data_IF_820869507906
#
_entry.id   IF_820869507906
#
_cell.length_a   1.000
_cell.length_b   1.000
_cell.length_c   1.000
_cell.angle_alpha   90.00
_cell.angle_beta   90.00
_cell.angle_gamma   90.00
#
_symmetry.space_group_name_H-M   'P 1'
#
loop_
_entity.id
_entity.type
_entity.pdbx_description
1 polymer ?
#
# COMPACT_ATOMS: atom_id res chain seq x y z
N UNK A 1 1.77 -9.85 15.47
CA UNK A 1 2.25 -9.74 14.02
C UNK A 1 3.77 -10.10 14.06
N UNK A 2 4.91 -9.39 14.75
CA UNK A 2 6.00 -9.77 14.56
C UNK A 2 6.41 -10.82 14.37
N UNK A 3 6.40 -12.00 14.91
CA UNK A 3 6.25 -13.56 14.68
C UNK A 3 5.77 -13.88 13.39
N UNK A 4 4.41 -13.48 13.41
CA UNK A 4 4.52 -14.19 11.56
C UNK A 4 4.54 -13.76 10.28
N UNK A 5 5.29 -12.58 10.71
CA UNK A 5 6.37 -11.91 9.55
C UNK A 5 7.29 -12.18 9.42
N UNK A 6 8.26 -12.61 10.90
CA UNK A 6 9.40 -13.46 10.91
C UNK A 6 9.37 -14.54 10.19
N UNK A 7 8.51 -16.01 10.35
CA UNK A 7 8.34 -16.64 9.97
C UNK A 7 7.96 -17.00 8.79
N UNK A 8 7.09 -16.04 8.46
CA UNK A 8 6.44 -15.88 6.76
C UNK A 8 8.07 -15.63 6.04
N UNK A 9 8.60 -14.40 5.97
CA UNK A 9 10.05 -13.91 5.59
C UNK A 9 11.10 -15.41 5.76
N UNK A 10 11.37 -16.04 6.80
CA UNK A 10 12.24 -17.11 6.77
C UNK A 10 11.50 -18.25 5.62
N UNK A 11 10.61 -18.58 5.91
CA UNK A 11 9.67 -19.52 4.56
C UNK A 11 10.35 -19.50 3.46
N UNK A 12 10.30 -17.79 2.98
CA UNK A 12 10.37 -17.98 1.46
C UNK A 12 11.67 -17.43 1.23
N UNK A 13 12.60 -16.84 2.20
CA UNK A 13 14.00 -16.61 1.87
C UNK A 13 14.03 -17.83 1.03
N UNK A 14 15.50 -17.02 -0.35
CA UNK A 14 15.92 -15.98 -0.17
C UNK A 14 14.79 -15.22 -1.37
N UNK A 15 13.49 -15.26 -1.23
CA UNK A 15 12.44 -14.92 -2.18
C UNK A 15 12.25 -13.54 -1.18
N UNK A 16 11.30 -12.18 -1.63
CA UNK A 16 11.26 -11.26 -0.96
C UNK A 16 9.53 -11.32 -0.78
N UNK A 17 9.51 -10.97 0.26
CA UNK A 17 7.88 -10.87 0.91
C UNK A 17 7.46 -9.32 1.43
N UNK A 18 6.90 -9.07 0.52
CA UNK A 18 5.99 -7.93 0.41
C UNK A 18 4.71 -7.57 1.23
N UNK A 19 5.58 -7.35 2.40
CA UNK A 19 3.98 -6.73 3.54
C UNK A 19 3.04 -5.35 3.45
N UNK A 20 1.69 -5.62 3.07
CA UNK A 20 0.89 -4.54 2.92
C UNK A 20 0.62 -3.88 3.98
N UNK A 21 0.91 -2.59 4.43
CA UNK A 21 0.07 -2.03 5.69
C UNK A 21 -1.71 -2.50 5.68
N UNK A 22 -1.93 -2.60 6.65
CA UNK A 22 -3.14 -2.64 6.86
C UNK A 22 -4.35 -1.40 6.50
N UNK A 23 -4.97 -2.51 5.69
CA UNK A 23 -6.32 -1.82 4.67
C UNK A 23 -7.70 -2.16 5.28
N UNK A 24 -7.46 -1.15 6.93
CA UNK A 24 -8.46 -1.40 7.54
C UNK A 24 -9.68 -0.04 6.87
N UNK A 25 -11.02 -0.18 7.67
CA UNK A 25 -12.27 0.40 7.59
C UNK A 25 -12.77 0.30 6.15
N UNK A 26 -14.01 1.59 5.47
CA UNK A 26 -14.51 1.09 4.92
C UNK A 26 -15.65 -0.12 4.73
N UNK A 27 -15.47 -0.71 4.03
CA UNK A 27 -16.43 -1.69 4.78
C UNK A 27 -15.86 -2.91 5.31
N UNK A 28 -14.92 -2.79 5.88
CA UNK A 28 -13.89 -3.81 6.46
C UNK A 28 -14.73 -3.39 7.92
N UNK A 29 -14.80 -4.11 8.94
CA UNK A 29 -15.08 -3.86 10.22
C UNK A 29 -14.00 -3.14 11.01
N UNK A 30 -14.86 -1.60 11.58
CA UNK A 30 -13.72 -1.02 12.37
C UNK A 30 -14.55 -0.73 13.46
N UNK A 31 -14.33 -0.51 14.76
CA UNK A 31 -14.59 -0.48 15.50
C UNK A 31 -15.33 1.18 15.38
N UNK A 32 -15.50 1.86 14.90
CA UNK A 32 -15.73 2.83 14.80
C UNK A 32 -17.48 2.73 14.42
N UNK A 33 -18.34 3.39 15.51
CA UNK A 33 -20.04 2.89 15.07
C UNK A 33 -20.27 4.03 13.86
N UNK A 34 -19.21 4.84 12.79
CA UNK A 34 -20.28 5.51 11.91
C UNK A 34 -20.35 4.97 10.50
N UNK A 35 -21.54 4.89 10.27
CA UNK A 35 -21.64 4.98 8.93
C UNK A 35 -21.73 5.60 8.07
N UNK A 36 -20.32 5.16 7.27
CA UNK A 36 -20.08 5.95 5.93
C UNK A 36 -20.95 5.41 5.10
N UNK A 37 -21.81 6.60 4.14
CA UNK A 37 -22.08 6.49 2.71
C UNK A 37 -21.42 5.68 1.78
N UNK A 38 -20.38 6.01 1.75
CA UNK A 38 -19.50 5.13 0.75
C UNK A 38 -18.33 4.65 1.10
N UNK A 39 -18.43 3.32 1.89
CA UNK A 39 -17.03 3.05 2.70
C UNK A 39 -16.02 3.22 1.41
N UNK A 40 -16.04 2.65 0.69
CA UNK A 40 -14.96 1.98 -0.43
C UNK A 40 -13.88 3.47 -0.46
N UNK A 41 -15.00 4.68 -0.51
CA UNK A 41 -14.46 6.32 -0.59
C UNK A 41 -14.35 6.96 0.53
N UNK A 42 -14.35 6.15 1.61
CA UNK A 42 -14.07 6.75 3.16
C UNK A 42 -12.83 7.12 3.64
N UNK A 43 -12.87 6.49 5.38
CA UNK A 43 -11.29 6.54 5.82
C UNK A 43 -10.86 4.96 6.04
N UNK A 44 -10.11 4.24 4.94
CA UNK A 44 -9.39 3.14 4.72
C UNK A 44 -8.28 3.54 4.28
N UNK A 45 -7.72 2.30 4.91
CA UNK A 45 -6.04 2.03 4.32
C UNK A 45 -5.30 3.21 4.96
N UNK A 46 -4.52 3.92 3.66
CA UNK A 46 -3.51 4.60 4.22
C UNK A 46 -3.74 5.95 5.38
N UNK A 47 -5.37 6.71 5.13
CA UNK A 47 -6.26 7.32 5.21
C UNK A 47 -6.99 7.18 6.92
N UNK A 48 -7.23 5.79 7.52
CA UNK A 48 -7.13 5.47 8.23
C UNK A 48 -6.03 5.26 9.43
N UNK A 49 -4.84 5.03 8.55
CA UNK A 49 -3.92 4.31 9.43
C UNK A 49 -2.55 6.15 9.73
N UNK A 50 -2.48 6.74 9.02
CA UNK A 50 -2.82 8.39 9.27
C UNK A 50 -3.29 8.91 10.77
N UNK A 51 -4.51 8.57 10.53
CA UNK A 51 -5.71 8.61 11.73
C UNK A 51 -5.26 8.09 12.91
N UNK A 52 -4.91 6.87 12.73
CA UNK A 52 -4.62 6.22 14.27
C UNK A 52 -3.18 5.62 14.18
N UNK A 53 -2.16 6.66 14.06
CA UNK A 53 -0.25 6.49 14.27
C UNK A 53 0.29 5.23 15.07
N UNK A 54 -0.49 5.43 16.26
CA UNK A 54 -0.12 4.29 17.01
C UNK A 54 -0.29 2.46 16.79
N UNK A 55 -1.45 2.72 15.77
CA UNK A 55 -1.41 1.57 14.93
C UNK A 55 -0.53 1.06 13.85
N UNK A 56 -0.53 2.15 13.22
CA UNK A 56 0.94 2.32 12.51
C UNK A 56 1.71 1.64 12.24
N UNK A 57 2.32 2.83 13.71
CA UNK A 57 3.50 2.45 14.07
C UNK A 57 3.91 0.98 14.71
N UNK A 58 3.09 0.77 15.55
CA UNK A 58 2.87 -0.80 15.76
C UNK A 58 3.34 -1.52 14.73
N UNK A 59 2.51 -1.78 13.67
CA UNK A 59 2.27 -2.28 12.45
C UNK A 59 4.14 -2.18 11.66
N UNK A 60 4.45 -1.08 11.76
CA UNK A 60 5.89 -0.77 11.15
C UNK A 60 7.01 -1.72 11.60
N UNK A 61 6.82 -1.33 13.00
CA UNK A 61 7.86 -1.68 13.95
C UNK A 61 7.95 -3.27 13.92
N UNK A 62 7.22 -3.91 13.73
CA UNK A 62 6.89 -5.38 13.70
C UNK A 62 7.66 -5.62 12.43
N UNK A 63 6.97 -5.00 11.23
CA UNK A 63 7.77 -4.95 9.95
C UNK A 63 9.09 -4.97 9.63
N UNK A 64 9.70 -4.03 10.00
CA UNK A 64 10.79 -3.35 10.21
C UNK A 64 12.04 -4.78 11.21
N UNK A 65 11.40 -4.72 12.44
CA UNK A 65 12.14 -5.91 13.07
C UNK A 65 11.83 -7.28 12.73
N UNK A 66 11.36 -7.52 11.43
CA UNK A 66 10.79 -9.23 10.45
C UNK A 66 11.92 -8.40 9.40
N UNK A 67 12.37 -7.51 9.12
CA UNK A 67 13.30 -7.74 8.05
C UNK A 67 14.62 -7.70 8.48
N UNK A 68 15.16 -8.32 9.65
CA UNK A 68 16.42 -8.38 10.07
C UNK A 68 17.28 -9.64 8.95
N UNK A 69 16.48 -10.56 8.17
CA UNK A 69 16.96 -11.23 7.06
C UNK A 69 17.21 -10.20 5.79
N UNK A 70 16.79 -9.07 5.34
CA UNK A 70 16.68 -8.35 4.12
C UNK A 70 16.31 -8.70 2.88
N UNK A 71 15.09 -9.49 3.33
CA UNK A 71 14.09 -9.90 2.10
C UNK A 71 12.53 -9.71 2.45
N UNK A 72 12.55 -8.42 3.11
CA UNK A 72 11.19 -7.79 3.54
C UNK A 72 10.76 -6.37 2.75
N UNK A 73 10.02 -6.36 1.93
CA UNK A 73 9.32 -4.74 0.81
C UNK A 73 8.26 -4.53 2.31
N UNK A 74 7.76 -3.66 2.41
CA UNK A 74 6.81 -2.34 2.96
C UNK A 74 5.87 -1.88 1.59
N UNK A 75 4.87 -1.96 1.94
CA UNK A 75 3.74 -1.34 0.86
C UNK A 75 2.30 -0.43 1.38
N UNK A 76 2.14 0.19 1.14
CA UNK A 76 1.04 1.38 1.47
C UNK A 76 0.03 1.02 0.50
N UNK A 77 -1.11 0.86 0.81
CA UNK A 77 -2.24 1.04 0.61
C UNK A 77 -2.74 2.47 0.25
N UNK A 78 -3.56 2.31 -0.79
CA UNK A 78 -4.66 3.88 -0.93
C UNK A 78 -4.06 5.02 -0.75
N UNK A 79 -3.03 4.76 -1.62
CA UNK A 79 -2.20 6.09 -1.70
C UNK A 79 -2.91 7.07 -2.88
N UNK A 80 -3.59 8.54 -2.54
CA UNK A 80 -3.87 9.03 -3.93
C UNK A 80 -3.36 10.54 -3.74
N UNK A 81 -2.33 11.01 -3.18
CA UNK A 81 -1.39 11.85 -2.88
C UNK A 81 0.18 11.93 -2.45
N UNK A 82 0.78 12.45 -2.84
CA UNK A 82 2.38 12.70 -2.37
C UNK A 82 2.78 13.12 -1.05
N UNK A 83 1.58 13.52 -0.62
CA UNK A 83 1.34 13.83 0.92
C UNK A 83 1.20 13.32 1.77
N UNK A 84 0.60 12.10 1.27
CA UNK A 84 0.58 10.71 1.99
C UNK A 84 1.51 9.88 2.11
N UNK A 85 1.97 9.74 1.24
CA UNK A 85 3.49 9.00 1.19
C UNK A 85 4.49 9.82 1.61
N UNK A 86 4.37 10.99 1.87
CA UNK A 86 5.54 11.28 2.69
C UNK A 86 5.43 11.56 4.19
N UNK A 87 4.13 11.85 4.56
CA UNK A 87 3.22 11.31 5.99
C UNK A 87 3.55 9.96 6.58
N UNK A 88 3.60 9.16 5.60
CA UNK A 88 4.15 7.38 5.95
C UNK A 88 5.20 7.48 5.84
N UNK A 89 6.42 8.03 5.37
CA UNK A 89 7.96 8.09 5.16
C UNK A 89 8.50 8.55 6.63
N UNK A 90 7.50 9.37 7.06
CA UNK A 90 7.96 10.44 8.16
C UNK A 90 7.64 9.61 9.09
N UNK A 91 6.22 9.03 9.75
CA UNK A 91 6.31 7.71 10.58
C UNK A 91 7.34 6.84 10.90
N UNK A 92 7.50 6.01 9.55
CA UNK A 92 8.40 4.98 9.24
C UNK A 92 10.25 5.14 9.69
N UNK A 93 10.29 6.38 9.22
CA UNK A 93 11.66 6.78 9.67
C UNK A 93 11.63 7.08 11.19
N UNK A 94 10.38 7.84 11.91
CA UNK A 94 10.26 7.92 13.34
C UNK A 94 10.75 6.27 13.70
N UNK A 95 9.71 5.49 13.60
CA UNK A 95 9.70 3.80 13.60
C UNK A 95 11.61 3.62 14.23
N UNK A 96 11.79 3.72 12.70
CA UNK A 96 13.46 3.51 12.57
C UNK A 96 14.28 4.20 13.54
N UNK A 97 14.34 5.25 13.91
CA UNK A 97 14.78 6.13 14.94
C UNK A 97 14.32 5.60 16.39
N UNK A 98 13.48 5.10 16.92
CA UNK A 98 13.18 4.22 18.04
C UNK A 98 13.78 3.27 18.13
N UNK A 99 14.00 2.29 16.82
CA UNK A 99 14.78 0.85 17.07
C UNK A 99 15.68 0.91 16.78
N UNK A 100 16.71 1.80 16.45
CA UNK A 100 17.75 2.22 16.74
C UNK A 100 18.31 2.89 17.75
N UNK A 101 17.28 3.49 18.08
CA UNK A 101 18.03 4.14 20.14
C UNK A 101 18.01 2.61 21.16
N UNK A 102 16.45 1.90 20.65
CA UNK A 102 16.38 0.48 21.30
C UNK A 102 17.82 -0.19 21.50
N UNK A 103 18.65 -0.50 20.20
CA UNK A 103 19.49 -1.47 19.93
C UNK A 103 18.81 -2.67 19.05
N UNK A 104 17.78 -2.38 18.98
CA UNK A 104 16.98 -3.17 17.84
C UNK A 104 17.25 -3.48 16.70
N UNK A 105 17.37 -5.07 16.34
CA UNK A 105 18.20 -5.21 15.09
C UNK A 105 16.95 -4.89 13.74
N UNK A 106 17.35 -4.81 12.63
CA UNK A 106 16.02 -4.11 11.20
C UNK A 106 16.63 -4.13 10.37
N UNK A 107 16.48 -3.83 8.86
CA UNK A 107 16.90 -3.21 7.77
C UNK A 107 17.02 -2.36 7.42
N UNK A 108 18.03 -1.47 7.47
CA UNK A 108 17.72 0.09 7.20
C UNK A 108 17.20 0.72 5.96
N UNK A 109 17.60 -0.66 4.78
CA UNK A 109 17.80 -0.51 3.50
C UNK A 109 16.16 -1.44 2.79
N UNK A 110 15.39 -1.40 3.82
CA UNK A 110 14.12 -2.06 3.88
C UNK A 110 13.09 -1.63 2.67
N UNK A 111 12.64 -1.47 1.40
CA UNK A 111 12.01 -0.94 0.11
C UNK A 111 10.67 -0.59 0.77
N UNK A 112 10.50 0.82 0.65
CA UNK A 112 8.81 1.18 1.01
C UNK A 112 8.21 1.28 -0.34
N UNK A 113 7.20 0.81 -0.23
CA UNK A 113 6.53 0.88 -2.17
C UNK A 113 4.83 1.55 -1.36
N UNK A 114 4.59 1.65 -2.86
CA UNK A 114 2.78 1.91 -2.65
C UNK A 114 2.05 1.10 -3.69
N UNK A 115 0.79 0.90 -3.38
CA UNK A 115 -0.31 0.08 -4.05
C UNK A 115 -0.77 1.30 -4.54
N UNK A 116 -0.64 1.36 -6.33
CA UNK A 116 -1.03 1.70 -7.14
C UNK A 116 -2.54 1.40 -7.44
N UNK A 117 -3.37 1.91 -7.22
CA UNK A 117 -5.07 1.85 -6.43
C UNK A 117 -6.06 2.85 -6.70
N UNK A 118 -5.42 3.97 -6.61
CA UNK A 118 -6.36 5.05 -6.91
C UNK A 118 -6.05 5.61 -8.32
N UNK A 119 -7.22 6.30 -8.91
CA UNK A 119 -6.66 6.86 -9.88
C UNK A 119 -5.97 8.31 -10.03
N UNK A 120 -6.01 9.26 -9.22
CA UNK A 120 -5.52 10.10 -8.81
C UNK A 120 -3.68 9.85 -8.54
N UNK A 121 -3.68 8.52 -8.11
CA UNK A 121 -2.55 8.03 -7.91
C UNK A 121 -2.05 7.58 -9.46
N UNK A 122 -2.63 6.81 -9.89
CA UNK A 122 -2.12 6.69 -11.54
C UNK A 122 -2.03 7.78 -12.51
N UNK A 123 -2.38 8.65 -12.31
CA UNK A 123 -2.36 10.02 -12.73
C UNK A 123 -1.06 10.44 -12.29
N UNK A 124 -0.59 10.76 -11.42
CA UNK A 124 0.38 11.12 -11.04
C UNK A 124 1.89 9.83 -10.72
N UNK A 125 1.73 8.98 -11.03
CA UNK A 125 3.01 8.03 -10.94
C UNK A 125 4.24 8.63 -11.67
N UNK A 126 4.61 9.66 -12.19
CA UNK A 126 5.92 9.90 -12.51
C UNK A 126 6.56 10.82 -11.47
N UNK A 127 5.59 11.24 -10.68
CA UNK A 127 5.90 12.09 -9.64
C UNK A 127 5.99 11.18 -8.42
N UNK A 128 5.36 10.60 -8.19
CA UNK A 128 5.00 9.34 -7.27
C UNK A 128 6.05 8.26 -7.02
N UNK A 129 7.11 8.10 -8.11
CA UNK A 129 8.09 7.06 -8.34
C UNK A 129 9.25 7.55 -8.03
N UNK A 130 9.22 8.97 -7.83
CA UNK A 130 10.45 9.89 -7.30
C UNK A 130 10.57 9.52 -5.53
N UNK A 131 9.35 9.13 -4.90
CA UNK A 131 8.91 9.47 -3.63
C UNK A 131 9.15 7.61 -3.13
N UNK A 132 9.14 6.96 -4.20
CA UNK A 132 8.87 5.20 -3.69
C UNK A 132 10.21 4.53 -4.14
N UNK A 133 10.15 3.33 -3.63
CA UNK A 133 11.28 1.99 -3.65
C UNK A 133 10.45 1.49 -4.80
N UNK A 134 9.21 1.76 -5.16
CA UNK A 134 8.33 0.37 -6.22
C UNK A 134 7.20 0.50 -6.24
N UNK A 135 6.42 0.28 -6.93
CA UNK A 135 4.44 0.04 -7.42
C UNK A 135 3.93 -1.31 -7.62
N UNK A 136 2.62 -1.36 -7.04
CA UNK A 136 2.11 -2.46 -6.81
C UNK A 136 0.66 -2.19 -7.41
N UNK A 137 0.37 -2.49 -8.28
CA UNK A 137 -1.00 -2.40 -8.95
C UNK A 137 -1.84 -2.97 -8.79
N UNK A 138 -2.71 -2.48 -7.55
CA UNK A 138 -3.98 -2.70 -7.00
C UNK A 138 -5.01 -2.98 -8.09
N UNK A 139 -4.83 -3.92 -8.78
CA UNK A 139 -6.19 -4.25 -10.12
C UNK A 139 -7.34 -3.94 -9.47
N UNK A 140 -7.74 -4.63 -8.52
CA UNK A 140 -9.39 -4.69 -8.18
C UNK A 140 -10.04 -2.88 -8.01
N UNK A 141 -9.02 -2.23 -6.73
CA UNK A 141 -9.68 -1.46 -6.73
C UNK A 141 -9.58 -0.44 -7.38
N UNK A 142 -8.31 -0.53 -8.48
CA UNK A 142 -8.22 0.30 -9.61
C UNK A 142 -9.39 0.32 -10.51
N UNK A 143 -9.83 -0.59 -11.18
CA UNK A 143 -11.11 -1.12 -12.02
C UNK A 143 -11.59 -0.18 -11.19
N UNK A 144 -12.28 -0.95 -10.09
CA UNK A 144 -13.54 -0.45 -9.34
C UNK A 144 -13.50 1.28 -9.24
N UNK A 145 -12.51 2.18 -9.14
CA UNK A 145 -12.70 3.47 -8.63
C UNK A 145 -12.86 3.91 -10.29
N UNK A 146 -12.05 3.42 -11.30
CA UNK A 146 -11.67 4.17 -13.04
C UNK A 146 -12.84 3.78 -13.71
N UNK A 147 -13.73 3.43 -13.18
CA UNK A 147 -14.86 2.45 -14.24
C UNK A 147 -15.90 2.84 -13.61
N UNK A 148 -16.03 3.29 -11.74
CA UNK A 148 -17.22 3.91 -11.16
C UNK A 148 -17.85 2.39 -10.58
N UNK A 149 -17.88 1.46 -11.02
CA UNK A 149 -18.40 0.26 -10.44
C UNK A 149 -18.30 -0.85 -8.97
N UNK A 150 -19.39 -0.52 -7.99
CA UNK A 150 -18.93 -1.46 -6.98
C UNK A 150 -19.05 -3.14 -7.83
N UNK A 151 -18.00 -3.36 -7.48
CA UNK A 151 -17.87 -5.14 -7.65
C UNK A 151 -18.62 -5.85 -6.73
N UNK A 152 -18.77 -5.59 -5.42
CA UNK A 152 -19.73 -5.97 -4.96
C UNK A 152 -21.28 -6.13 -4.68
N UNK A 153 -21.60 -5.26 -5.87
CA UNK A 153 -23.14 -4.75 -6.29
C UNK A 153 -23.47 -5.34 -7.45
N UNK A 154 -24.40 -6.99 -6.93
CA UNK A 154 -24.90 -7.05 -7.99
C UNK A 154 -25.73 -6.75 -9.28
N UNK A 155 -26.27 -5.31 -8.83
CA UNK A 155 -26.41 -4.90 -10.36
C UNK A 155 -25.95 -3.93 -11.46
N UNK A 156 -24.59 -3.44 -10.74
CA UNK A 156 -23.74 -3.52 -11.39
C UNK A 156 -22.48 -3.93 -11.75
N UNK A 157 -22.53 -5.13 -11.26
CA UNK A 157 -20.87 -6.09 -11.48
C UNK A 157 -21.13 -6.06 -12.64
N UNK A 158 -21.65 -7.02 -13.47
CA UNK A 158 -21.60 -6.87 -15.01
C UNK A 158 -21.07 -5.86 -15.39
N UNK A 159 -20.80 -4.73 -15.38
CA UNK A 159 -20.12 -3.27 -15.87
C UNK A 159 -18.53 -3.49 -15.41
N UNK A 160 -18.46 -4.14 -14.64
CA UNK A 160 -17.37 -4.82 -13.88
C UNK A 160 -16.14 -5.23 -14.98
N UNK A 161 -14.99 -4.30 -15.70
CA UNK A 161 -14.45 -5.12 -16.96
C UNK A 161 -13.11 -5.29 -16.60
N UNK A 162 -12.22 -5.85 -16.66
CA UNK A 162 -11.15 -5.94 -16.00
C UNK A 162 -10.14 -5.50 -17.51
N UNK A 163 -10.37 -5.78 -18.84
CA UNK A 163 -9.82 -5.11 -20.07
C UNK A 163 -10.61 -4.54 -20.38
N UNK A 164 -11.34 -3.65 -19.94
CA UNK A 164 -11.80 -2.13 -20.73
C UNK A 164 -10.92 -1.57 -20.55
N UNK A 165 -10.46 -0.65 -21.81
CA UNK A 165 -9.49 0.20 -22.56
C UNK A 165 -8.98 1.19 -21.80
N UNK A 166 -9.54 1.71 -20.85
CA UNK A 166 -9.10 2.19 -19.73
C UNK A 166 -8.32 1.97 -18.70
N UNK A 167 -8.85 1.22 -18.37
CA UNK A 167 -7.98 -0.11 -17.31
C UNK A 167 -6.43 -0.12 -17.78
N UNK A 168 -6.71 -0.59 -19.05
CA UNK A 168 -5.53 -1.21 -19.86
C UNK A 168 -4.59 0.19 -20.09
N UNK A 169 -5.13 0.66 -20.04
CA UNK A 169 -3.95 2.36 -20.73
C UNK A 169 -3.84 2.99 -19.36
N UNK A 170 -4.29 2.46 -18.52
CA UNK A 170 -4.11 2.94 -16.85
C UNK A 170 -2.81 2.29 -16.09
N UNK A 171 -3.19 1.44 -16.50
CA UNK A 171 -1.92 0.08 -16.05
C UNK A 171 -0.39 0.33 -16.64
N UNK A 172 -0.66 0.97 -18.27
CA UNK A 172 0.18 0.89 -19.04
C UNK A 172 0.78 2.27 -18.30
N UNK A 173 -0.01 3.52 -18.21
CA UNK A 173 0.65 4.61 -17.47
C UNK A 173 1.24 4.63 -16.76
N UNK A 174 1.10 3.52 -15.46
CA UNK A 174 1.81 3.49 -14.36
C UNK A 174 3.03 2.80 -14.50
N UNK A 175 3.16 1.56 -15.28
CA UNK A 175 4.46 0.56 -16.04
C UNK A 175 5.20 1.99 -16.25
N UNK A 176 5.06 2.75 -17.05
CA UNK A 176 5.85 3.69 -18.41
C UNK A 176 6.45 5.00 -17.12
N UNK A 177 5.17 5.33 -15.90
CA UNK A 177 5.68 6.19 -14.90
C UNK A 177 6.74 5.33 -13.93
N UNK A 178 6.85 4.43 -13.71
CA UNK A 178 7.63 3.55 -13.00
C UNK A 178 8.78 3.40 -13.47
N UNK A 179 9.16 2.91 -14.98
CA UNK A 179 10.10 2.87 -15.76
C UNK A 179 10.71 3.90 -16.04
N UNK A 180 10.21 4.93 -16.11
CA UNK A 180 11.15 5.96 -16.13
C UNK A 180 12.17 6.35 -15.23
N UNK A 181 11.94 6.19 -14.07
CA UNK A 181 12.80 7.01 -12.99
C UNK A 181 13.34 4.63 -11.96
N UNK A 182 13.17 3.66 -13.14
CA UNK A 182 14.03 2.64 -12.72
C UNK A 182 13.45 2.20 -11.43
N UNK A 183 12.47 2.28 -10.61
CA UNK A 183 11.88 1.30 -10.18
C UNK A 183 10.94 -0.03 -10.75
N UNK A 184 10.64 -0.55 -10.05
CA UNK A 184 10.01 -2.01 -10.12
C UNK A 184 8.59 -1.96 -10.22
N UNK A 185 7.46 -2.50 -11.00
CA UNK A 185 6.36 -2.64 -11.10
C UNK A 185 5.65 -3.76 -10.98
N UNK A 186 5.17 -4.21 -10.16
CA UNK A 186 3.98 -5.52 -10.09
C UNK A 186 2.53 -5.44 -10.24
N UNK A 187 2.21 -6.74 -11.00
CA UNK A 187 0.78 -6.70 -10.87
C UNK A 187 0.45 -7.24 -9.60
N UNK A 188 -0.70 -6.97 -8.88
CA UNK A 188 -1.86 -8.02 -7.91
C UNK A 188 -3.12 -8.00 -8.43
#
# INVERSE_FOLDING_TARGET
QLKIYTDLAERIYPDVLTIRAFDIGGDKITPLETHETNPFLGCRGVRFLLDNPILFKTQIRAVLRASYHKNINFMIPMISSIKEVRKSREIINECMNELTAEKLPFDKDTKIGIMMEVPSAAVMADELSHEVDFFSIGTNDLIQFLIAVDRGNGFVSDLYQEFHPAVVRTIHYIIRGGKKNNISVSLC
#
